data_IF_258895811995
#
_entry.id   IF_258895811995
#
_cell.length_a   1.000
_cell.length_b   1.000
_cell.length_c   1.000
_cell.angle_alpha   90.00
_cell.angle_beta   90.00
_cell.angle_gamma   90.00
#
_symmetry.space_group_name_H-M   'P 1'
#
loop_
_entity.id
_entity.type
_entity.pdbx_description
1 polymer ?
#
# COMPACT_ATOMS: atom_id res chain seq x y z
N UNK A 1 21.52 -39.74 27.51
CA UNK A 1 19.84 -39.06 27.33
C UNK A 1 18.52 -40.14 27.68
N UNK A 2 17.54 -39.38 28.70
CA UNK A 2 16.57 -40.25 28.67
C UNK A 2 15.78 -39.84 27.94
N UNK A 3 15.05 -40.74 26.44
CA UNK A 3 13.87 -40.55 25.73
C UNK A 3 13.13 -39.02 25.52
N UNK A 4 12.95 -38.91 26.95
CA UNK A 4 12.47 -37.23 26.42
C UNK A 4 13.33 -36.15 27.12
N UNK A 5 14.68 -36.23 27.47
CA UNK A 5 15.65 -35.20 27.05
C UNK A 5 16.00 -35.14 25.57
N UNK A 6 15.77 -35.85 24.53
CA UNK A 6 15.87 -36.27 23.36
C UNK A 6 14.74 -35.56 22.43
N UNK A 7 14.25 -35.97 23.24
CA UNK A 7 12.63 -34.91 22.38
C UNK A 7 12.61 -33.61 22.41
N UNK A 8 13.00 -33.30 23.60
CA UNK A 8 13.08 -31.76 24.20
C UNK A 8 13.82 -30.95 23.25
N UNK A 9 15.17 -31.96 23.38
CA UNK A 9 16.27 -30.84 22.45
C UNK A 9 16.07 -31.03 20.98
N UNK A 10 15.40 -32.00 20.22
CA UNK A 10 14.51 -32.12 18.86
C UNK A 10 13.72 -30.89 18.88
N UNK A 11 12.70 -30.71 19.44
CA UNK A 11 12.03 -29.62 19.78
C UNK A 11 12.42 -28.17 19.82
N UNK A 12 13.37 -28.12 20.84
CA UNK A 12 14.48 -26.74 20.86
C UNK A 12 15.25 -26.83 19.44
N UNK A 13 15.77 -27.68 19.26
CA UNK A 13 16.18 -27.38 17.28
C UNK A 13 15.27 -27.22 16.59
N UNK A 14 14.46 -27.51 16.19
CA UNK A 14 13.27 -27.55 15.31
C UNK A 14 12.43 -25.61 15.74
N UNK A 15 12.52 -25.37 16.80
CA UNK A 15 11.81 -24.15 17.58
C UNK A 15 12.93 -22.74 16.92
N UNK A 16 14.21 -23.37 17.35
CA UNK A 16 15.45 -22.75 16.62
C UNK A 16 15.52 -22.41 15.05
N UNK A 17 15.40 -23.51 14.30
CA UNK A 17 15.40 -23.78 12.77
C UNK A 17 14.39 -23.19 12.40
N UNK A 18 12.77 -22.98 12.66
CA UNK A 18 11.77 -22.30 12.48
C UNK A 18 12.12 -20.34 12.94
N UNK A 19 12.84 -20.31 14.13
CA UNK A 19 13.37 -19.00 14.16
C UNK A 19 14.03 -18.66 13.26
N UNK A 20 14.95 -19.17 12.73
CA UNK A 20 16.54 -18.47 11.77
C UNK A 20 15.58 -18.68 10.45
N UNK A 21 14.80 -19.49 9.81
CA UNK A 21 13.74 -19.30 8.53
C UNK A 21 13.02 -18.32 8.86
N UNK A 22 12.29 -18.08 9.59
CA UNK A 22 10.94 -16.84 9.94
C UNK A 22 11.80 -15.56 9.94
N UNK A 23 12.91 -15.71 10.38
CA UNK A 23 14.22 -14.09 10.42
C UNK A 23 14.60 -13.95 9.06
N UNK A 24 15.23 -15.13 8.13
CA UNK A 24 15.47 -14.81 7.38
C UNK A 24 14.26 -14.52 6.03
N UNK A 25 13.27 -15.14 6.20
CA UNK A 25 12.17 -14.46 5.24
C UNK A 25 12.01 -13.31 5.61
N UNK A 26 11.44 -12.55 6.82
CA UNK A 26 10.76 -11.56 7.56
C UNK A 26 11.90 -10.24 7.46
N UNK A 27 13.46 -10.59 6.54
CA UNK A 27 14.38 -9.74 6.65
C UNK A 27 14.71 -9.53 4.99
N UNK A 28 14.01 -10.58 4.23
CA UNK A 28 13.92 -10.15 2.61
C UNK A 28 12.94 -9.71 2.51
N UNK A 29 13.01 -8.36 1.60
CA UNK A 29 12.03 -7.21 1.73
C UNK A 29 12.93 -6.54 0.93
N UNK A 30 11.90 -5.72 -0.43
CA UNK A 30 12.82 -4.53 -0.92
C UNK A 30 12.91 -3.19 -0.37
N UNK A 31 13.43 -2.61 -0.48
CA UNK A 31 13.89 -1.65 0.44
C UNK A 31 13.57 -0.06 -0.82
N UNK A 32 12.85 0.66 -0.26
CA UNK A 32 13.35 1.81 -0.17
C UNK A 32 14.37 2.53 -0.72
N UNK A 33 14.54 3.04 -1.58
CA UNK A 33 15.71 3.66 -2.71
C UNK A 33 16.01 4.89 -1.54
N UNK A 34 17.02 5.58 -1.92
CA UNK A 34 17.14 6.64 -1.58
C UNK A 34 16.42 8.15 -1.92
N UNK A 35 16.30 7.97 -3.11
CA UNK A 35 14.96 9.31 -3.53
C UNK A 35 13.78 9.32 -2.75
N UNK A 36 13.29 8.34 -2.22
CA UNK A 36 11.94 7.83 -1.42
C UNK A 36 11.95 8.41 -0.14
N UNK A 37 13.41 8.08 0.37
CA UNK A 37 13.56 8.69 1.96
C UNK A 37 13.44 10.30 2.03
N UNK A 38 13.97 11.18 0.86
CA UNK A 38 14.26 12.05 1.13
C UNK A 38 12.76 13.34 1.59
N UNK A 39 11.45 12.78 1.09
CA UNK A 39 10.65 12.98 1.55
C UNK A 39 10.60 13.41 2.86
N UNK A 40 10.72 12.59 3.79
CA UNK A 40 11.13 12.59 5.43
C UNK A 40 11.39 13.69 5.63
N UNK A 41 12.59 14.67 4.91
CA UNK A 41 13.25 15.44 5.62
C UNK A 41 12.74 17.21 5.01
N UNK A 42 11.05 16.67 4.48
CA UNK A 42 10.54 17.65 3.78
C UNK A 42 9.24 18.31 5.34
N UNK A 43 8.48 19.31 5.21
CA UNK A 43 8.19 19.91 6.18
C UNK A 43 6.69 19.29 6.32
N UNK A 44 6.37 19.54 7.50
CA UNK A 44 4.82 18.86 8.12
C UNK A 44 4.68 17.07 7.61
N UNK A 45 5.81 16.63 8.01
CA UNK A 45 5.58 15.08 8.11
C UNK A 45 5.65 14.97 9.49
N UNK A 46 5.05 13.81 9.95
CA UNK A 46 4.74 13.37 11.40
C UNK A 46 5.00 11.75 11.19
N UNK A 47 6.04 11.35 11.88
CA UNK A 47 6.73 9.90 12.15
C UNK A 47 6.44 9.20 12.87
N UNK A 48 5.70 8.08 13.06
CA UNK A 48 5.58 7.09 14.30
C UNK A 48 5.87 6.08 14.12
N UNK A 49 5.70 5.13 15.07
CA UNK A 49 6.35 3.61 14.71
C UNK A 49 4.83 3.05 13.84
N UNK A 50 3.96 3.55 13.61
CA UNK A 50 3.23 2.93 12.91
C UNK A 50 2.60 3.20 11.56
N UNK A 51 2.97 4.54 11.85
CA UNK A 51 2.58 5.30 10.06
C UNK A 51 3.40 6.72 9.62
N UNK A 52 3.37 7.00 8.75
CA UNK A 52 3.75 8.37 8.48
C UNK A 52 3.01 8.53 8.13
N UNK A 53 2.73 10.21 8.86
CA UNK A 53 1.45 11.39 8.06
C UNK A 53 2.21 12.56 7.48
N UNK A 54 1.92 12.37 6.18
CA UNK A 54 2.33 13.59 5.12
C UNK A 54 1.09 14.64 5.60
N UNK A 55 1.43 15.82 6.10
CA UNK A 55 -0.30 16.69 6.37
C UNK A 55 -0.76 17.91 4.94
N UNK A 56 -1.51 17.63 4.59
CA UNK A 56 -2.11 18.28 3.05
C UNK A 56 -2.86 19.28 3.89
N UNK A 57 -3.55 20.49 3.11
CA UNK A 57 -4.24 21.44 3.19
C UNK A 57 -5.46 20.98 3.19
N UNK A 58 -6.39 19.95 2.89
CA UNK A 58 -7.92 20.30 2.86
C UNK A 58 -7.93 18.86 3.88
N UNK A 59 -9.27 18.97 3.93
CA UNK A 59 -10.34 17.87 5.28
C UNK A 59 -10.38 17.00 4.53
N UNK A 60 -9.39 16.38 3.70
CA UNK A 60 -9.70 15.03 2.78
C UNK A 60 -8.42 14.03 3.47
N UNK A 61 -8.66 12.84 3.60
CA UNK A 61 -7.48 12.41 4.10
C UNK A 61 -6.93 10.85 2.67
N UNK A 62 -5.89 10.25 2.76
CA UNK A 62 -5.93 9.01 1.78
C UNK A 62 -4.99 8.30 3.28
N UNK A 63 -5.66 6.84 3.26
CA UNK A 63 -5.10 6.07 4.01
C UNK A 63 -4.47 5.06 3.08
N UNK A 64 -2.96 4.65 2.84
CA UNK A 64 -1.89 3.88 1.85
C UNK A 64 -1.50 2.60 3.01
N UNK A 65 -2.13 1.55 2.10
CA UNK A 65 -1.26 0.73 2.52
C UNK A 65 -0.70 0.19 1.81
N UNK A 66 0.79 -0.60 1.95
CA UNK A 66 2.32 -0.83 1.34
C UNK A 66 1.85 -2.34 0.64
N UNK A 67 2.72 -2.54 -0.21
CA UNK A 67 2.64 -3.83 -0.70
C UNK A 67 3.17 -4.91 0.07
N UNK A 68 2.92 -5.64 0.04
CA UNK A 68 3.83 -6.96 0.49
C UNK A 68 5.36 -7.16 0.22
N UNK A 69 6.03 -7.19 1.74
CA UNK A 69 7.58 -7.31 1.21
C UNK A 69 8.25 -6.19 0.49
N UNK A 70 7.58 -5.22 0.89
CA UNK A 70 8.17 -3.60 0.66
C UNK A 70 8.07 -2.94 1.77
N UNK A 71 9.54 -2.29 1.81
CA UNK A 71 9.77 -0.88 3.08
C UNK A 71 8.88 -0.26 2.36
N UNK A 72 7.59 0.68 3.55
CA UNK A 72 6.64 1.15 3.71
C UNK A 72 7.46 2.47 3.11
N UNK A 73 8.01 3.20 3.13
CA UNK A 73 8.67 4.47 2.86
C UNK A 73 9.11 4.74 1.21
N UNK A 74 9.03 3.60 0.86
CA UNK A 74 8.88 3.59 -0.91
C UNK A 74 7.62 3.98 -1.31
N UNK A 75 7.00 4.17 -0.71
CA UNK A 75 5.46 4.96 -1.30
C UNK A 75 5.90 6.55 -0.80
N UNK A 76 6.43 6.99 -0.06
CA UNK A 76 6.55 8.45 0.33
C UNK A 76 6.58 9.32 -1.14
N UNK A 77 7.49 9.19 -1.95
CA UNK A 77 7.24 10.03 -3.35
C UNK A 77 5.69 10.08 -3.52
N UNK A 78 4.99 8.99 -4.21
CA UNK A 78 3.60 8.93 -4.60
C UNK A 78 2.93 9.89 -3.67
N UNK A 79 2.80 9.53 -2.46
CA UNK A 79 1.99 10.26 -1.21
C UNK A 79 2.69 11.69 -0.75
N UNK A 80 3.86 12.27 -0.87
CA UNK A 80 4.06 13.28 -1.86
C UNK A 80 3.29 14.14 -2.70
N UNK A 81 3.68 13.66 -3.91
CA UNK A 81 2.97 14.38 -4.72
C UNK A 81 1.23 14.09 -4.37
N UNK A 82 0.32 13.51 -3.99
CA UNK A 82 -0.39 13.90 -3.50
C UNK A 82 -0.97 14.34 -2.52
N UNK A 83 0.05 14.79 -1.52
CA UNK A 83 0.05 16.11 -0.60
C UNK A 83 -0.13 17.10 -1.09
N UNK A 84 0.65 17.42 -1.98
CA UNK A 84 1.13 18.00 -3.06
C UNK A 84 -0.30 19.07 -3.60
N UNK A 85 -1.33 17.99 -3.87
CA UNK A 85 -2.83 18.17 -4.63
C UNK A 85 -3.42 18.76 -3.15
N UNK A 86 -3.28 18.77 -2.41
CA UNK A 86 -3.82 19.21 -0.48
C UNK A 86 -3.95 18.27 0.19
N UNK A 87 -4.01 17.38 -0.36
CA UNK A 87 -5.02 15.46 -0.03
C UNK A 87 -3.55 15.54 1.59
N UNK A 88 -4.03 14.99 3.00
CA UNK A 88 -3.41 14.41 3.97
C UNK A 88 -3.34 13.09 3.76
N UNK A 89 -1.84 12.81 3.31
CA UNK A 89 -1.45 11.08 3.55
C UNK A 89 -1.37 10.26 4.75
N UNK A 90 -2.01 9.50 4.79
CA UNK A 90 -1.04 8.45 5.76
C UNK A 90 -0.83 6.95 5.24
N UNK A 91 0.59 7.06 5.03
CA UNK A 91 1.30 6.12 4.67
C UNK A 91 1.04 4.89 5.88
N UNK A 92 0.98 3.35 6.04
CA UNK A 92 0.78 2.88 7.13
C UNK A 92 1.87 1.78 7.13
N UNK A 93 2.38 1.71 8.38
CA UNK A 93 3.67 0.68 8.80
C UNK A 93 2.93 -0.48 8.69
N UNK A 94 3.27 -1.66 8.36
CA UNK A 94 2.63 -2.67 8.12
C UNK A 94 3.52 -3.97 9.16
N UNK A 95 2.92 -5.13 9.67
CA UNK A 95 4.06 -5.67 10.82
C UNK A 95 4.92 -6.49 9.74
N UNK A 96 6.38 -6.91 9.72
CA UNK A 96 6.39 -7.61 8.96
C UNK A 96 6.75 -7.24 7.20
N UNK A 97 6.18 -6.00 7.08
CA UNK A 97 6.20 -5.67 5.98
C UNK A 97 4.94 -5.95 4.77
N UNK A 98 4.01 -6.77 6.04
CA UNK A 98 2.76 -7.68 5.32
C UNK A 98 1.40 -7.07 5.98
N UNK A 99 0.42 -6.74 5.16
CA UNK A 99 -0.59 -5.79 4.92
C UNK A 99 -1.15 -6.56 6.13
N UNK A 100 -1.73 -8.47 5.67
CA UNK A 100 -2.30 -9.45 6.40
C UNK A 100 -2.44 -9.08 7.69
N UNK A 101 -1.15 -8.53 8.21
CA UNK A 101 -1.39 -8.72 9.70
C UNK A 101 -1.59 -7.42 10.46
N UNK A 102 -2.09 -6.49 9.57
CA UNK A 102 -3.16 -5.33 10.28
C UNK A 102 -3.70 -4.44 9.28
N UNK A 103 -4.84 -5.65 8.66
CA UNK A 103 -6.11 -4.52 7.83
C UNK A 103 -6.94 -4.16 8.54
N UNK A 104 -6.80 -4.03 9.74
CA UNK A 104 -7.79 -2.40 10.60
C UNK A 104 -6.53 -1.71 10.87
N UNK A 105 -5.95 -1.11 10.60
CA UNK A 105 -4.85 -0.33 10.95
C UNK A 105 -5.95 1.23 10.80
N UNK A 106 -6.53 1.31 9.66
CA UNK A 106 -7.25 2.68 9.07
C UNK A 106 -8.63 2.68 10.32
N UNK A 107 -8.78 2.07 11.23
CA UNK A 107 -9.40 2.27 12.63
C UNK A 107 -8.64 3.26 13.34
N UNK A 108 -7.39 3.23 13.62
CA UNK A 108 -7.06 4.05 14.71
C UNK A 108 -6.21 5.34 14.05
N UNK A 109 -6.12 5.39 12.49
CA UNK A 109 -5.71 6.47 11.89
C UNK A 109 -7.04 7.51 11.93
N UNK A 110 -8.41 7.02 11.61
CA UNK A 110 -9.29 7.80 11.35
C UNK A 110 -9.73 8.15 12.81
N UNK A 111 -9.76 7.77 13.77
CA UNK A 111 -9.62 8.59 15.40
C UNK A 111 -9.19 9.33 15.72
N UNK A 112 -7.93 9.18 15.10
CA UNK A 112 -6.89 9.97 15.71
C UNK A 112 -6.72 11.45 15.13
N UNK A 113 -7.21 11.45 14.50
CA UNK A 113 -7.25 12.50 13.21
C UNK A 113 -8.66 12.99 12.80
N UNK A 114 -8.86 13.48 13.63
CA UNK A 114 -10.57 13.68 13.74
C UNK A 114 -10.45 15.14 13.20
N UNK A 115 -9.55 16.09 12.72
CA UNK A 115 -9.24 16.91 11.55
C UNK A 115 -9.78 16.76 10.07
N UNK A 116 -9.71 15.45 9.79
CA UNK A 116 -9.82 15.11 8.52
C UNK A 116 -11.63 14.80 8.46
N UNK A 117 -12.44 14.96 7.76
CA UNK A 117 -13.68 14.51 7.46
C UNK A 117 -14.11 13.79 6.22
N UNK A 118 -13.11 13.29 5.29
CA UNK A 118 -13.84 12.69 4.17
C UNK A 118 -12.26 11.66 4.18
N UNK A 119 -12.34 10.15 4.02
CA UNK A 119 -11.66 9.71 4.19
C UNK A 119 -11.57 8.51 2.95
N UNK A 120 -10.53 8.65 1.88
CA UNK A 120 -10.18 7.55 1.48
C UNK A 120 -9.14 6.43 1.50
N UNK A 121 -9.25 5.23 0.88
CA UNK A 121 -8.18 4.31 1.84
C UNK A 121 -7.73 3.78 0.47
N UNK A 122 -6.35 3.35 0.46
CA UNK A 122 -5.84 3.01 -0.84
C UNK A 122 -5.00 2.13 -0.32
N UNK A 123 -4.71 1.27 -1.51
CA UNK A 123 -3.42 0.28 -1.37
C UNK A 123 -2.50 -0.13 -2.77
N UNK A 124 -1.57 -0.59 -2.39
CA UNK A 124 -0.84 -1.26 -3.11
C UNK A 124 -0.72 -2.98 -3.47
N UNK A 125 -0.97 -3.70 -4.65
CA UNK A 125 -0.61 -4.92 -4.48
C UNK A 125 -1.51 -6.24 -3.64
N UNK A 126 -0.93 -6.36 -2.34
CA UNK A 126 -1.39 -6.81 -1.45
C UNK A 126 -1.98 -6.04 -0.61
N UNK A 127 -0.90 -4.97 0.23
CA UNK A 127 -1.79 -3.60 0.40
C UNK A 127 -3.33 -3.39 0.18
N UNK A 128 -3.30 -3.21 -1.21
CA UNK A 128 -5.00 -3.29 -2.34
C UNK A 128 -5.50 -4.08 -1.89
N UNK A 129 -5.61 -5.52 -1.60
CA UNK A 129 -6.17 -6.61 -1.38
C UNK A 129 -6.94 -6.23 -0.25
N UNK A 130 -6.05 -5.87 1.31
CA UNK A 130 -6.41 -5.44 2.75
C UNK A 130 -7.44 -4.10 2.68
N UNK A 131 -6.53 -3.30 2.08
CA UNK A 131 -7.80 -1.66 1.80
C UNK A 131 -8.90 -1.95 1.15
N UNK A 132 -9.51 -3.06 0.44
CA UNK A 132 -10.60 -3.43 -0.26
C UNK A 132 -11.29 -4.02 0.65
N UNK A 133 -10.39 -5.17 1.25
CA UNK A 133 -11.22 -6.16 2.48
C UNK A 133 -11.56 -4.94 3.65
N UNK A 134 -10.58 -4.16 3.88
CA UNK A 134 -11.22 -3.11 4.75
C UNK A 134 -12.30 -2.34 4.53
N UNK A 135 -12.11 -1.60 3.55
CA UNK A 135 -13.01 -0.71 2.68
C UNK A 135 -14.73 -1.38 2.72
N UNK A 136 -14.88 -2.77 2.19
CA UNK A 136 -16.18 -3.59 2.29
C UNK A 136 -16.59 -3.79 3.44
N UNK A 137 -16.03 -4.01 4.85
CA UNK A 137 -16.26 -4.22 5.79
C UNK A 137 -17.05 -2.97 6.43
N UNK A 138 -16.12 -1.79 6.23
CA UNK A 138 -16.62 -0.22 6.76
C UNK A 138 -16.96 1.00 5.67
N UNK A 139 -18.02 0.90 4.91
CA UNK A 139 -18.28 1.46 3.79
C UNK A 139 -18.31 2.52 4.32
N UNK A 140 -18.85 2.84 5.41
CA UNK A 140 -19.56 3.94 6.65
C UNK A 140 -18.38 4.91 6.45
N UNK A 141 -17.61 4.13 7.04
CA UNK A 141 -15.93 4.85 7.25
C UNK A 141 -15.19 5.72 5.88
N UNK A 142 -15.51 5.05 4.61
CA UNK A 142 -14.18 5.67 3.71
C UNK A 142 -15.53 6.28 2.56
N UNK A 143 -14.87 7.02 2.17
CA UNK A 143 -15.55 7.69 0.62
C UNK A 143 -15.58 6.80 -0.37
N UNK A 144 -14.27 6.43 -0.76
CA UNK A 144 -13.98 5.46 -1.78
C UNK A 144 -12.69 4.59 -1.51
N UNK A 145 -12.14 3.56 -2.41
CA UNK A 145 -11.38 2.92 -2.24
C UNK A 145 -10.59 3.04 -3.56
N UNK A 146 -8.99 3.32 -3.23
CA UNK A 146 -7.89 3.51 -4.37
C UNK A 146 -7.31 2.32 -4.88
N UNK A 147 -6.96 2.18 -5.62
CA UNK A 147 -6.33 0.32 -6.08
C UNK A 147 -5.72 0.71 -6.80
N UNK A 148 -3.86 0.16 -6.63
CA UNK A 148 -3.01 0.36 -7.33
C UNK A 148 -2.13 -1.27 -8.05
N UNK A 149 -2.24 -1.33 -8.84
CA UNK A 149 -1.57 -2.86 -8.98
C UNK A 149 -2.48 -4.06 -8.43
N UNK A 150 -3.72 -3.66 -7.71
CA UNK A 150 -4.64 -4.49 -7.57
C UNK A 150 -6.45 -4.49 -8.09
N UNK A 151 -7.34 -5.26 -7.11
CA UNK A 151 -8.63 -5.41 -8.13
C UNK A 151 -9.20 -5.46 -6.72
N UNK A 152 -10.39 -5.03 -6.56
CA UNK A 152 -11.86 -4.62 -5.65
C UNK A 152 -11.50 -6.35 -5.14
N UNK A 153 -11.57 -6.57 -3.80
CA UNK A 153 -11.38 -8.22 -3.24
C UNK A 153 -12.58 -7.43 -2.06
N UNK A 154 -13.69 -8.75 -2.32
CA UNK A 154 -14.70 -8.34 -1.42
C UNK A 154 -16.00 -7.22 -2.08
N UNK A 155 -16.52 -7.43 -1.33
CA UNK A 155 -18.00 -7.07 -2.13
C UNK A 155 -18.35 -4.88 -1.49
N UNK A 156 -17.40 -4.33 -2.14
CA UNK A 156 -17.33 -2.54 -2.14
C UNK A 156 -17.58 -1.92 -3.27
N UNK A 157 -18.31 -1.20 -3.75
CA UNK A 157 -19.11 -0.29 -5.10
C UNK A 157 -17.72 0.08 -5.97
N UNK A 158 -18.20 -0.89 -7.52
CA UNK A 158 -17.00 -0.16 -8.15
C UNK A 158 -17.11 1.06 -8.49
N UNK A 159 -18.29 1.65 -8.52
CA UNK A 159 -18.62 3.31 -8.74
C UNK A 159 -17.55 4.23 -7.68
N UNK A 160 -17.10 3.52 -6.79
CA UNK A 160 -16.49 3.93 -5.76
C UNK A 160 -15.41 3.85 -5.30
N UNK A 161 -14.87 2.80 -6.27
CA UNK A 161 -13.31 2.41 -6.18
C UNK A 161 -12.90 3.16 -7.75
N UNK A 162 -11.55 3.52 -7.39
CA UNK A 162 -10.66 3.53 -8.82
C UNK A 162 -9.38 2.58 -8.77
N UNK A 163 -9.29 1.92 -10.11
CA UNK A 163 -8.25 0.84 -10.37
C UNK A 163 -7.33 1.19 -11.21
N UNK A 164 -5.90 1.64 -10.71
CA UNK A 164 -4.87 1.74 -11.59
C UNK A 164 -3.80 0.55 -11.71
N UNK A 165 -3.50 0.33 -12.97
CA UNK A 165 -2.38 -0.69 -12.91
C UNK A 165 -1.72 -0.37 -14.48
N UNK A 166 -0.28 -0.94 -14.62
CA UNK A 166 0.30 -0.43 -15.84
C UNK A 166 -0.19 -1.99 -16.77
N UNK A 167 -0.14 -1.40 -18.22
CA UNK A 167 -0.49 -2.63 -19.21
C UNK A 167 0.78 -3.76 -19.04
N UNK A 168 1.76 -3.47 -18.63
CA UNK A 168 3.15 -4.13 -18.19
C UNK A 168 2.72 -5.16 -16.85
N UNK A 169 1.51 -5.12 -16.51
CA UNK A 169 0.59 -5.82 -15.45
C UNK A 169 -0.44 -7.23 -15.43
N UNK A 170 -0.20 -7.70 -16.37
CA UNK A 170 -1.03 -8.89 -17.41
C UNK A 170 -2.05 -9.59 -15.63
N UNK A 171 -1.60 -9.87 -14.45
CA UNK A 171 -1.93 -10.39 -13.71
C UNK A 171 -3.13 -9.76 -12.78
N UNK A 172 -3.27 -8.52 -13.38
CA UNK A 172 -4.34 -7.38 -12.18
C UNK A 172 -5.59 -7.48 -13.70
N UNK A 173 -4.83 -7.17 -14.88
CA UNK A 173 -6.16 -7.48 -16.11
C UNK A 173 -7.45 -8.36 -15.89
N UNK A 174 -6.27 -9.61 -16.07
CA UNK A 174 -7.33 -10.91 -15.80
C UNK A 174 -8.32 -10.91 -14.72
N UNK A 175 -8.36 -10.13 -13.97
CA UNK A 175 -9.10 -10.34 -12.61
C UNK A 175 -9.91 -9.16 -12.31
N UNK A 176 -10.25 -8.19 -13.28
CA UNK A 176 -11.14 -7.24 -13.06
C UNK A 176 -11.86 -7.52 -13.93
N UNK A 177 -13.47 -7.36 -13.40
CA UNK A 177 -14.65 -8.24 -14.21
C UNK A 177 -15.60 -6.85 -14.04
N UNK A 178 -15.06 -5.72 -13.27
CA UNK A 178 -15.71 -4.48 -13.48
C UNK A 178 -15.56 -3.90 -14.63
N UNK A 179 -16.31 -2.59 -14.99
CA UNK A 179 -16.20 -1.48 -15.86
C UNK A 179 -15.53 -0.05 -15.62
N UNK A 180 -16.16 0.42 -14.26
CA UNK A 180 -16.47 1.89 -13.79
C UNK A 180 -14.72 1.87 -13.59
N UNK A 181 -14.21 3.17 -13.64
CA UNK A 181 -12.96 3.66 -12.81
C UNK A 181 -12.16 2.73 -12.80
N UNK A 182 -11.83 2.32 -14.07
CA UNK A 182 -10.31 2.09 -14.37
C UNK A 182 -9.47 2.23 -15.22
N UNK A 183 -7.98 3.11 -14.79
CA UNK A 183 -7.02 3.44 -15.72
C UNK A 183 -5.93 2.68 -15.65
N UNK A 184 -5.88 2.24 -17.23
CA UNK A 184 -4.52 1.39 -17.47
C UNK A 184 -3.30 2.19 -17.70
N UNK A 185 -2.03 2.34 -17.38
CA UNK A 185 -1.19 2.71 -17.62
C UNK A 185 -0.34 2.42 -18.64
N UNK A 186 -0.68 2.86 -19.93
CA UNK A 186 0.16 2.46 -20.75
C UNK A 186 1.77 2.17 -20.51
N UNK A 187 2.56 0.94 -21.09
CA UNK A 187 4.06 1.10 -20.91
C UNK A 187 4.59 0.78 -18.74
N UNK A 188 3.11 1.26 -18.13
CA UNK A 188 3.60 0.82 -16.68
C UNK A 188 3.59 -0.34 -16.15
N UNK A 189 4.49 -0.60 -15.15
CA UNK A 189 4.45 -2.12 -14.43
C UNK A 189 3.71 -1.78 -13.18
N UNK A 190 3.84 -3.14 -12.31
CA UNK A 190 3.90 -3.55 -11.16
C UNK A 190 4.24 -2.44 -9.70
N UNK A 191 5.68 -2.90 -10.06
CA UNK A 191 7.02 -2.31 -9.54
C UNK A 191 6.66 -0.46 -8.88
N UNK A 192 6.45 0.07 -10.01
CA UNK A 192 6.83 1.64 -10.03
C UNK A 192 5.88 2.72 -9.23
N UNK A 193 4.76 1.65 -8.97
CA UNK A 193 3.67 2.52 -7.83
C UNK A 193 4.71 2.77 -6.37
N UNK A 194 5.50 1.88 -6.35
CA UNK A 194 7.00 2.68 -4.89
C UNK A 194 7.95 2.71 -5.73
N UNK A 195 8.85 3.39 -4.90
CA UNK A 195 10.19 3.30 -5.46
C UNK A 195 11.61 2.27 -4.93
N UNK A 196 11.19 0.98 -4.89
CA UNK A 196 11.82 -0.31 -4.76
C UNK A 196 12.83 -0.52 -5.44
N UNK A 197 12.84 -0.12 -6.60
CA UNK A 197 13.17 -0.46 -7.65
C UNK A 197 12.71 -2.20 -8.63
N UNK A 198 13.29 -2.70 -9.05
CA UNK A 198 12.78 -4.16 -9.93
C UNK A 198 12.25 -5.04 -9.03
N UNK A 199 10.80 -5.48 -9.38
CA UNK A 199 10.55 -6.66 -8.15
C UNK A 199 10.45 -7.83 -8.97
N UNK A 200 11.06 -9.10 -8.66
CA UNK A 200 11.30 -10.03 -9.37
C UNK A 200 10.05 -11.02 -9.92
N UNK A 201 9.91 -10.79 -11.32
CA UNK A 201 9.14 -11.53 -11.95
C UNK A 201 7.47 -10.41 -12.70
N UNK A 202 8.08 -9.08 -12.04
CA UNK A 202 7.61 -8.00 -13.26
C UNK A 202 8.36 -8.18 -14.73
N UNK A 203 7.39 -7.41 -15.23
CA UNK A 203 7.74 -6.79 -16.94
C UNK A 203 8.39 -5.64 -16.46
N UNK A 204 9.65 -5.38 -17.29
CA UNK A 204 10.45 -4.11 -17.43
C UNK A 204 9.24 -2.63 -17.65
N UNK A 205 8.84 -2.13 -17.39
CA UNK A 205 8.39 -1.07 -17.69
C UNK A 205 8.77 -0.32 -18.85
N UNK A 206 8.53 0.33 -20.26
CA UNK A 206 8.62 1.36 -20.64
C UNK A 206 8.10 2.21 -20.78
N UNK A 207 7.51 3.22 -19.48
CA UNK A 207 8.00 4.67 -18.79
C UNK A 207 8.79 4.69 -17.49
N UNK A 208 8.83 5.94 -17.58
CA UNK A 208 9.66 5.73 -15.95
C UNK A 208 9.17 5.73 -14.81
N UNK A 209 9.52 5.14 -13.41
CA UNK A 209 8.25 5.24 -12.36
C UNK A 209 7.85 6.72 -12.02
N UNK A 210 8.57 7.50 -12.35
CA UNK A 210 7.81 9.58 -12.16
C UNK A 210 6.77 9.46 -12.76
N UNK A 211 6.67 9.34 -14.23
CA UNK A 211 5.62 8.99 -15.17
C UNK A 211 4.58 7.88 -14.77
N UNK A 212 4.57 6.94 -14.02
CA UNK A 212 3.71 6.16 -14.05
C UNK A 212 3.37 6.97 -12.41
N UNK A 213 3.93 7.15 -11.76
CA UNK A 213 3.54 7.99 -10.54
C UNK A 213 2.50 9.33 -10.63
N UNK A 214 2.71 10.01 -11.63
CA UNK A 214 2.31 11.28 -12.13
C UNK A 214 1.09 11.10 -12.73
N UNK A 215 0.54 10.08 -13.78
CA UNK A 215 -1.07 9.47 -14.26
C UNK A 215 -1.29 9.02 -13.16
N UNK A 216 -0.61 8.17 -12.38
CA UNK A 216 -2.08 7.79 -11.06
C UNK A 216 -2.27 9.17 -10.60
N UNK A 217 -1.29 9.69 -10.10
CA UNK A 217 -1.79 11.09 -9.03
C UNK A 217 -2.81 12.11 -9.59
N UNK A 218 -2.22 12.14 -10.91
CA UNK A 218 -3.68 12.96 -11.54
C UNK A 218 -4.98 12.23 -11.64
N UNK A 219 -5.40 10.78 -12.50
CA UNK A 219 -6.16 10.01 -12.04
C UNK A 219 -6.97 9.99 -10.56
N UNK A 220 -6.20 9.76 -9.68
CA UNK A 220 -6.29 10.08 -8.06
C UNK A 220 -7.05 11.18 -7.52
N UNK A 221 -6.46 11.82 -8.18
CA UNK A 221 -7.12 13.57 -7.80
C UNK A 221 -8.13 13.67 -8.33
N UNK A 222 -8.44 13.51 -9.95
CA UNK A 222 -9.73 13.23 -10.74
C UNK A 222 -10.63 12.30 -9.87
N UNK A 223 -10.41 11.53 -9.51
CA UNK A 223 -11.50 10.46 -8.79
C UNK A 223 -12.04 11.13 -7.87
N UNK A 224 -11.13 11.60 -6.88
CA UNK A 224 -11.45 12.20 -5.61
C UNK A 224 -12.53 13.07 -5.69
N UNK A 225 -11.97 14.11 -6.73
CA UNK A 225 -12.50 15.69 -6.83
C UNK A 225 -14.20 15.26 -7.70
N UNK A 226 -14.59 14.39 -8.42
CA UNK A 226 -15.58 14.23 -8.77
C UNK A 226 -17.05 13.46 -8.22
N UNK A 227 -16.31 13.35 -6.79
CA UNK A 227 -16.70 12.40 -6.11
C UNK A 227 -17.31 13.26 -4.65
N UNK A 228 -16.56 14.36 -4.86
CA UNK A 228 -16.93 15.87 -3.34
C UNK A 228 -18.41 16.34 -4.07
#
# INVERSE_FOLDING_TARGET
>A
MKKKEKIILLLLLLVLIIGVAFTLYVNDYYHAETDALKVLDEENIIVSKDSIILKGNSEIGIIFYPGAKVEAESYLPILSKLRDKGFTTVLVKMPFNMAIFNSNAADKIIKDNSDIKYWYIAGHSMGGAMASSYAAKNQEKVEGLILLGSYIYGDYPEERTLTIYGSLNQSVEDKINYTKNIVEIEGGNHAQFGNYGFQKGDLEATISAEEQQDISVDAITTFINQNL
#
